data_IF_656282819452
#
_entry.id   IF_656282819452
#
_cell.length_a   1.000
_cell.length_b   1.000
_cell.length_c   1.000
_cell.angle_alpha   90.00
_cell.angle_beta   90.00
_cell.angle_gamma   90.00
#
_symmetry.space_group_name_H-M   'P 1'
#
loop_
_entity.id
_entity.type
_entity.pdbx_description
1 polymer ?
#
# COMPACT_ATOMS: atom_id res chain seq x y z
N UNK A 1 17.52 -44.44 -58.32
CA UNK A 1 18.72 -44.38 -57.76
C UNK A 1 18.80 -42.70 -57.93
N UNK A 2 19.91 -41.57 -57.25
CA UNK A 2 20.11 -42.45 -55.93
C UNK A 2 19.70 -42.16 -54.66
N UNK A 3 20.30 -42.11 -53.52
CA UNK A 3 19.95 -41.74 -51.63
C UNK A 3 20.48 -40.23 -52.11
N UNK A 4 19.90 -39.40 -50.88
CA UNK A 4 20.80 -38.58 -50.02
C UNK A 4 20.19 -38.77 -48.96
N UNK A 5 21.54 -39.07 -47.91
CA UNK A 5 21.40 -39.45 -46.72
C UNK A 5 21.14 -38.16 -45.80
N UNK A 6 20.58 -38.24 -44.53
CA UNK A 6 19.90 -37.66 -43.66
C UNK A 6 21.09 -36.59 -42.72
N UNK A 7 21.02 -35.46 -42.43
CA UNK A 7 21.92 -34.92 -41.40
C UNK A 7 21.58 -34.31 -40.23
N UNK A 8 21.26 -35.10 -39.20
CA UNK A 8 20.58 -34.80 -37.64
C UNK A 8 21.60 -33.08 -37.12
N UNK A 9 21.01 -32.74 -36.92
CA UNK A 9 20.89 -31.40 -36.41
C UNK A 9 21.24 -31.48 -34.88
N UNK A 10 21.85 -31.63 -34.46
CA UNK A 10 22.62 -31.65 -32.61
C UNK A 10 21.95 -30.59 -32.56
N UNK A 11 20.80 -30.78 -31.10
CA UNK A 11 20.88 -28.74 -30.30
C UNK A 11 21.72 -28.69 -29.37
N UNK A 12 22.72 -28.14 -29.28
CA UNK A 12 24.12 -27.72 -29.13
C UNK A 12 23.22 -26.57 -28.15
N UNK A 13 22.61 -26.58 -26.81
CA UNK A 13 22.12 -25.65 -26.23
C UNK A 13 22.95 -24.63 -25.38
N UNK A 14 24.62 -23.76 -25.76
CA UNK A 14 24.65 -23.11 -24.90
C UNK A 14 24.03 -21.77 -24.48
N UNK A 15 24.01 -22.12 -22.90
CA UNK A 15 23.47 -20.96 -22.01
C UNK A 15 24.67 -19.53 -22.66
N UNK A 16 23.56 -18.45 -23.00
CA UNK A 16 24.27 -17.37 -23.05
C UNK A 16 24.77 -16.42 -21.87
N UNK A 17 25.97 -16.48 -21.29
CA UNK A 17 26.69 -15.91 -20.32
C UNK A 17 25.19 -14.89 -19.53
N UNK A 18 24.91 -14.52 -18.38
CA UNK A 18 24.61 -13.36 -18.29
C UNK A 18 25.07 -11.69 -18.23
N UNK A 19 24.79 -10.90 -18.98
CA UNK A 19 25.48 -9.70 -19.21
C UNK A 19 25.69 -9.40 -18.09
N UNK A 20 26.84 -9.44 -17.55
CA UNK A 20 27.26 -8.86 -16.64
C UNK A 20 26.49 -7.00 -16.50
N UNK A 21 25.79 -6.79 -15.57
CA UNK A 21 25.19 -5.82 -15.30
C UNK A 21 25.93 -4.10 -15.04
N UNK A 22 26.50 -3.43 -16.14
CA UNK A 22 27.55 -2.64 -16.24
C UNK A 22 26.26 -1.27 -14.98
N UNK A 23 27.40 -0.96 -13.65
CA UNK A 23 26.71 -0.60 -12.94
C UNK A 23 26.14 0.94 -13.06
N UNK A 24 24.94 1.33 -13.47
CA UNK A 24 24.29 2.02 -13.75
C UNK A 24 24.00 3.21 -12.26
N UNK A 25 25.09 4.29 -12.54
CA UNK A 25 24.89 5.16 -11.21
C UNK A 25 23.36 5.01 -11.00
N UNK A 26 23.52 4.24 -9.83
CA UNK A 26 21.46 4.39 -9.02
C UNK A 26 20.62 5.63 -9.44
N UNK A 27 19.94 5.79 -10.40
CA UNK A 27 18.63 6.44 -10.63
C UNK A 27 18.24 7.14 -9.47
N UNK A 28 18.63 8.45 -9.41
CA UNK A 28 17.89 9.27 -8.60
C UNK A 28 16.46 8.98 -8.32
N UNK A 29 15.57 8.59 -9.31
CA UNK A 29 13.94 8.45 -9.44
C UNK A 29 13.23 8.93 -10.02
N UNK A 30 11.98 8.62 -10.32
CA UNK A 30 11.15 9.54 -10.64
C UNK A 30 10.73 10.78 -10.15
N UNK A 31 10.93 11.14 -9.01
CA UNK A 31 10.48 12.16 -8.10
C UNK A 31 11.91 12.88 -7.65
N UNK A 32 12.44 12.66 -8.10
CA UNK A 32 13.91 13.23 -7.86
C UNK A 32 13.60 15.30 -7.94
N UNK A 33 14.18 15.85 -6.96
CA UNK A 33 13.87 16.89 -7.04
C UNK A 33 12.74 17.59 -6.35
N UNK A 34 11.60 16.88 -5.98
CA UNK A 34 10.85 16.84 -5.41
C UNK A 34 10.75 16.90 -3.57
N UNK A 35 10.20 18.25 -3.19
CA UNK A 35 10.49 18.30 -1.64
C UNK A 35 8.93 18.25 -0.66
N UNK A 36 9.16 17.01 -0.13
CA UNK A 36 8.12 17.39 0.91
C UNK A 36 8.49 17.41 2.43
N UNK A 37 7.65 18.07 3.00
CA UNK A 37 7.39 18.42 4.29
C UNK A 37 6.35 17.53 5.16
N UNK A 38 6.67 16.26 5.77
CA UNK A 38 5.41 15.51 6.15
C UNK A 38 5.56 15.34 7.36
N UNK A 39 4.01 16.27 7.93
CA UNK A 39 3.80 16.61 9.54
C UNK A 39 3.06 15.21 9.80
N UNK A 40 2.44 14.43 8.98
CA UNK A 40 1.69 13.02 9.32
C UNK A 40 2.78 12.36 10.35
N UNK A 41 1.09 11.12 10.89
CA UNK A 41 1.53 10.20 11.95
C UNK A 41 0.41 9.16 11.60
N UNK A 42 0.99 8.06 12.41
CA UNK A 42 0.16 6.90 12.06
C UNK A 42 0.09 6.34 10.83
N UNK A 43 -0.38 6.07 9.95
CA UNK A 43 -0.16 5.04 8.64
C UNK A 43 -0.66 6.12 7.27
N UNK A 44 -1.92 6.25 7.02
CA UNK A 44 -1.78 6.58 5.71
C UNK A 44 -1.21 7.32 5.27
N UNK A 45 -0.97 9.06 5.99
CA UNK A 45 0.14 10.06 5.29
C UNK A 45 1.69 9.34 5.23
N UNK A 46 2.20 8.92 6.39
CA UNK A 46 2.82 8.51 6.34
C UNK A 46 3.53 7.35 5.30
N UNK A 47 2.73 6.44 4.88
CA UNK A 47 2.20 5.38 3.34
C UNK A 47 2.48 6.44 2.15
N UNK A 48 1.80 7.12 2.27
CA UNK A 48 1.49 8.07 1.12
C UNK A 48 3.02 8.84 0.68
N UNK A 49 4.09 9.13 1.76
CA UNK A 49 4.97 10.16 1.61
C UNK A 49 6.26 8.71 1.21
N UNK A 50 6.32 7.23 2.39
CA UNK A 50 7.22 6.29 1.79
C UNK A 50 6.76 6.05 0.13
N UNK A 51 5.77 6.10 -0.52
CA UNK A 51 6.08 6.05 -1.73
C UNK A 51 6.99 6.71 -2.83
N UNK A 52 6.29 8.06 -2.32
CA UNK A 52 6.97 9.69 -2.95
C UNK A 52 9.02 9.41 -2.27
N UNK A 53 8.94 8.89 -1.69
CA UNK A 53 10.27 9.00 -1.22
C UNK A 53 11.21 7.85 -1.80
N UNK A 54 10.27 6.76 -1.92
CA UNK A 54 10.57 5.22 -2.61
C UNK A 54 11.13 5.42 -3.87
N UNK A 55 10.34 6.73 -4.40
CA UNK A 55 10.50 7.16 -6.00
C UNK A 55 11.39 8.42 -6.21
N UNK A 56 12.29 9.12 -5.19
CA UNK A 56 13.36 9.74 -5.15
C UNK A 56 12.91 11.53 -5.17
N UNK A 57 11.43 11.85 -4.57
CA UNK A 57 11.11 13.33 -3.21
C UNK A 57 12.19 12.71 -2.42
N UNK A 58 12.71 14.33 -1.73
CA UNK A 58 13.20 14.26 -0.65
C UNK A 58 12.37 14.40 0.47
N UNK A 59 12.15 13.78 1.49
CA UNK A 59 10.69 13.76 2.72
C UNK A 59 11.79 13.90 3.78
N UNK A 60 11.06 15.20 4.70
CA UNK A 60 11.27 15.62 5.88
C UNK A 60 10.34 15.52 6.76
N UNK A 61 10.32 14.43 7.19
CA UNK A 61 9.37 14.11 8.58
C UNK A 61 8.97 14.75 9.45
N UNK A 62 8.18 15.87 9.82
CA UNK A 62 8.36 16.54 11.45
C UNK A 62 7.28 15.91 12.12
N UNK A 63 8.16 15.76 13.08
CA UNK A 63 7.23 15.29 14.64
C UNK A 63 7.03 16.03 15.63
N UNK A 64 6.09 15.64 16.69
CA UNK A 64 6.13 16.37 17.98
C UNK A 64 7.28 16.57 18.66
N UNK A 65 7.51 16.67 19.99
CA UNK A 65 7.97 16.26 20.75
C UNK A 65 8.96 15.51 21.20
N UNK A 66 6.97 14.34 21.64
CA UNK A 66 6.96 12.96 21.88
C UNK A 66 7.10 11.84 20.65
N UNK A 67 7.58 12.39 19.46
CA UNK A 67 7.19 11.62 18.65
C UNK A 67 5.95 10.90 17.87
N UNK A 68 5.89 10.15 16.46
CA UNK A 68 4.48 9.64 16.06
C UNK A 68 4.51 8.80 17.43
N UNK A 69 3.28 8.52 17.64
CA UNK A 69 2.66 7.72 18.47
C UNK A 69 2.85 6.06 18.29
N UNK A 70 2.91 5.33 16.68
CA UNK A 70 3.47 4.84 15.93
C UNK A 70 4.77 3.83 16.32
N UNK A 71 6.00 4.54 17.04
CA UNK A 71 6.86 4.05 17.70
C UNK A 71 6.86 3.19 18.46
N UNK A 72 5.69 3.58 19.26
CA UNK A 72 5.57 3.10 20.61
C UNK A 72 4.64 2.09 20.27
N UNK A 73 3.86 1.31 19.04
CA UNK A 73 2.64 0.59 18.65
C UNK A 73 3.49 -0.46 18.16
N UNK A 74 4.54 -1.35 19.53
CA UNK A 74 5.19 -2.83 19.23
C UNK A 74 3.85 -3.64 20.41
N UNK A 75 4.91 -4.88 20.79
CA UNK A 75 6.36 -5.49 19.93
C UNK A 75 5.54 -5.67 19.04
N UNK A 76 6.59 -6.43 17.73
CA UNK A 76 8.54 -6.24 18.46
C UNK A 76 8.60 -4.92 17.66
N UNK A 77 10.20 -4.68 18.38
CA UNK A 77 10.74 -3.50 18.19
C UNK A 77 12.10 -3.56 17.78
N UNK A 78 12.55 -2.38 17.23
CA UNK A 78 13.95 -2.72 16.66
C UNK A 78 14.47 -1.05 17.44
N UNK A 79 15.25 -1.52 18.71
CA UNK A 79 15.68 -0.46 19.69
C UNK A 79 14.23 0.38 20.34
N UNK A 80 14.19 1.66 20.25
CA UNK A 80 12.76 2.50 20.51
C UNK A 80 12.31 2.33 19.67
N UNK A 81 11.92 1.81 18.56
CA UNK A 81 11.01 1.85 17.25
C UNK A 81 10.47 0.21 16.83
N UNK A 82 8.90 0.52 16.89
CA UNK A 82 8.05 -0.59 17.11
C UNK A 82 8.15 -0.49 15.47
N UNK A 83 7.87 -1.70 14.76
CA UNK A 83 7.78 -2.24 13.68
C UNK A 83 6.55 -1.59 12.88
N UNK A 84 5.71 -1.10 13.28
CA UNK A 84 4.88 -0.34 12.53
C UNK A 84 5.33 1.22 12.32
N UNK A 85 6.24 1.84 12.85
CA UNK A 85 6.81 3.00 12.48
C UNK A 85 7.96 2.37 11.65
N UNK A 86 8.87 1.81 11.59
CA UNK A 86 9.47 0.76 10.90
C UNK A 86 9.15 0.74 9.64
N UNK A 87 8.13 0.22 9.46
CA UNK A 87 7.49 -0.54 8.11
C UNK A 87 6.87 0.45 7.14
N UNK A 88 6.51 2.16 7.77
CA UNK A 88 6.23 3.12 6.39
C UNK A 88 7.05 4.19 6.85
N UNK A 89 8.43 4.38 7.43
CA UNK A 89 9.28 5.41 7.50
C UNK A 89 10.89 5.31 6.60
N UNK A 90 11.37 4.39 5.70
CA UNK A 90 11.98 4.19 5.24
C UNK A 90 12.28 5.56 4.16
N UNK A 91 13.88 5.81 3.77
CA UNK A 91 14.11 6.65 2.77
C UNK A 91 14.04 8.45 3.74
N UNK A 92 13.23 9.12 4.73
CA UNK A 92 12.59 9.94 5.22
C UNK A 92 14.12 10.26 5.93
N UNK A 93 13.95 11.76 6.05
CA UNK A 93 14.79 12.18 7.14
C UNK A 93 13.99 12.66 8.47
N UNK A 94 14.45 13.12 9.27
CA UNK A 94 13.20 13.18 10.72
C UNK A 94 14.07 14.62 11.13
N UNK A 95 13.08 15.33 11.75
CA UNK A 95 13.35 16.81 12.62
C UNK A 95 12.21 16.54 13.60
N UNK A 96 12.38 16.99 15.45
CA UNK A 96 11.40 16.63 16.23
C UNK A 96 11.47 18.26 16.21
N UNK A 97 10.04 18.96 16.14
CA UNK A 97 9.55 20.00 16.27
C UNK A 97 8.32 20.38 16.63
N UNK A 98 8.66 21.35 17.52
CA UNK A 98 7.21 21.25 18.56
C UNK A 98 6.22 22.65 17.38
N UNK A 99 5.53 22.84 16.49
CA UNK A 99 4.52 23.13 16.20
C UNK A 99 3.62 24.28 16.68
N UNK A 100 3.59 23.42 17.96
CA UNK A 100 2.62 24.04 18.86
C UNK A 100 3.14 25.21 19.47
N UNK A 101 4.17 25.71 19.28
CA UNK A 101 4.36 26.76 19.76
C UNK A 101 5.00 27.94 18.65
N UNK A 102 4.86 29.62 18.33
CA UNK A 102 5.28 30.24 17.30
C UNK A 102 6.71 29.98 16.93
N UNK A 103 7.31 29.68 17.75
CA UNK A 103 9.16 29.61 17.40
C UNK A 103 9.01 28.31 16.43
N UNK A 104 8.03 27.47 16.62
CA UNK A 104 8.75 25.96 16.26
C UNK A 104 7.57 26.15 14.72
N UNK A 105 6.52 26.81 14.72
CA UNK A 105 5.90 27.60 13.31
C UNK A 105 7.23 28.32 12.03
N UNK A 106 7.54 29.14 13.37
CA UNK A 106 8.49 30.06 11.98
C UNK A 106 9.84 28.98 11.44
N UNK A 107 10.36 27.95 12.24
CA UNK A 107 11.03 26.71 11.55
C UNK A 107 9.97 25.96 10.60
N UNK A 108 8.90 25.62 10.85
CA UNK A 108 8.37 25.07 9.66
C UNK A 108 7.92 26.07 8.28
N UNK A 109 7.45 27.16 8.58
CA UNK A 109 7.45 28.12 7.45
C UNK A 109 8.98 28.63 6.58
N UNK A 110 10.15 28.04 7.00
CA UNK A 110 11.30 28.33 6.57
C UNK A 110 11.46 26.81 5.94
N UNK A 111 10.96 25.71 6.65
CA UNK A 111 11.19 24.89 5.89
C UNK A 111 10.24 24.58 4.53
N UNK A 112 9.67 25.30 5.12
CA UNK A 112 8.52 25.62 3.65
C UNK A 112 8.75 26.38 2.30
N UNK A 113 10.00 27.20 2.55
CA UNK A 113 10.34 28.05 1.65
C UNK A 113 10.69 27.41 -0.32
N UNK A 114 11.10 26.16 0.50
CA UNK A 114 11.36 25.16 -1.18
C UNK A 114 11.11 24.00 -1.03
N UNK A 115 9.96 23.89 -0.43
CA UNK A 115 9.17 22.66 -0.67
C UNK A 115 8.00 22.85 -1.51
N UNK A 116 7.52 21.37 -2.28
CA UNK A 116 6.44 21.24 -3.17
C UNK A 116 5.42 20.89 -2.71
N UNK A 117 5.69 19.89 -1.48
CA UNK A 117 4.51 19.14 -1.05
C UNK A 117 4.67 20.08 0.37
N UNK A 118 3.29 20.16 0.95
CA UNK A 118 3.30 19.53 2.53
C UNK A 118 1.91 18.78 2.60
N UNK A 119 2.41 17.89 3.59
CA UNK A 119 1.40 16.94 4.00
C UNK A 119 1.02 16.48 5.36
N UNK A 120 -0.10 17.04 5.59
CA UNK A 120 -0.31 16.76 7.76
C UNK A 120 -1.90 16.19 7.41
N UNK A 121 -2.21 15.59 8.51
CA UNK A 121 -3.02 14.93 8.96
C UNK A 121 -3.91 15.14 10.78
N UNK A 122 -3.56 16.14 10.59
CA UNK A 122 -4.02 16.81 11.98
C UNK A 122 -5.45 16.94 12.32
N UNK A 123 -6.49 17.58 13.11
CA UNK A 123 -7.37 17.55 13.07
C UNK A 123 -7.62 18.79 12.20
N UNK A 124 -8.86 19.01 11.40
CA UNK A 124 -9.34 19.63 10.70
C UNK A 124 -9.56 20.88 11.40
N UNK A 125 -9.34 22.46 11.30
CA UNK A 125 -9.20 23.69 11.88
C UNK A 125 -7.92 23.82 12.97
N UNK A 126 -7.24 23.01 12.85
CA UNK A 126 -5.62 22.98 13.80
C UNK A 126 -4.64 24.15 13.29
N UNK A 127 -4.50 23.76 12.05
CA UNK A 127 -3.38 24.91 11.20
C UNK A 127 -4.00 26.07 11.19
N UNK A 128 -5.59 26.36 10.68
CA UNK A 128 -5.84 27.37 10.53
C UNK A 128 -5.76 27.81 11.73
N UNK A 129 -6.09 27.44 13.21
CA UNK A 129 -6.29 28.08 14.27
C UNK A 129 -4.32 28.71 14.69
N UNK A 130 -3.63 27.92 14.11
CA UNK A 130 -2.43 28.03 14.16
C UNK A 130 -1.63 29.81 12.97
N UNK A 131 -2.36 29.85 12.17
CA UNK A 131 -2.09 30.70 11.61
C UNK A 131 -1.15 30.16 10.27
N UNK A 132 -1.49 28.79 9.67
CA UNK A 132 -0.29 28.20 9.31
C UNK A 132 -1.48 27.38 8.30
N UNK A 133 -2.52 27.70 7.96
CA UNK A 133 -3.83 27.15 7.19
C UNK A 133 -3.30 27.41 5.62
N UNK A 134 -3.96 26.65 4.63
CA UNK A 134 -3.94 26.48 3.03
C UNK A 134 -3.81 27.77 3.29
N UNK A 135 -5.13 28.63 3.23
CA UNK A 135 -5.47 30.13 3.05
C UNK A 135 -4.44 31.26 3.21
N UNK A 136 -3.27 31.03 4.04
CA UNK A 136 -2.00 31.57 4.32
C UNK A 136 -1.22 31.23 3.65
N UNK A 137 -0.83 29.88 3.66
CA UNK A 137 0.24 29.14 3.04
C UNK A 137 0.30 29.30 1.96
N UNK A 138 -1.10 29.45 0.88
CA UNK A 138 -1.43 29.52 -0.55
C UNK A 138 -0.81 30.75 -0.79
N UNK A 139 -0.95 31.94 0.32
CA UNK A 139 -0.23 33.71 -0.34
C UNK A 139 0.78 33.35 -0.16
N UNK A 140 1.80 32.69 0.40
CA UNK A 140 3.01 32.80 1.07
C UNK A 140 3.48 31.83 -0.03
N UNK A 141 3.13 30.94 -0.14
CA UNK A 141 4.07 29.60 -1.30
C UNK A 141 2.96 28.89 -2.19
N UNK A 142 3.00 30.31 -3.49
CA UNK A 142 1.75 29.98 -4.08
C UNK A 142 1.63 28.73 -5.18
N UNK A 143 3.05 28.24 -4.91
CA UNK A 143 3.49 26.71 -5.41
C UNK A 143 3.10 25.55 -4.83
N UNK A 144 3.16 25.93 -3.30
CA UNK A 144 2.93 24.96 -2.46
C UNK A 144 1.72 23.86 -2.74
N UNK A 145 1.92 22.15 -2.98
CA UNK A 145 0.95 21.62 -2.84
C UNK A 145 -0.11 21.17 -1.03
N UNK A 146 -0.63 21.28 -1.17
CA UNK A 146 -0.72 21.36 0.81
C UNK A 146 -2.17 20.03 0.67
N UNK A 147 -1.87 18.59 0.76
CA UNK A 147 -2.89 17.48 1.38
C UNK A 147 -2.86 17.54 2.57
N UNK A 148 -4.06 17.43 3.04
CA UNK A 148 -4.50 17.08 4.31
C UNK A 148 -5.15 15.89 3.97
N UNK A 149 -4.86 15.08 5.41
CA UNK A 149 -5.76 13.73 5.28
C UNK A 149 -6.59 13.27 6.63
N UNK A 150 -7.57 13.62 7.06
CA UNK A 150 -8.78 13.41 7.94
C UNK A 150 -9.37 12.49 7.67
N UNK A 151 -10.67 11.59 9.09
CA UNK A 151 -11.39 10.79 9.33
C UNK A 151 -12.22 10.94 7.91
N UNK A 152 -13.22 12.33 8.08
CA UNK A 152 -14.37 12.49 7.64
C UNK A 152 -14.56 13.75 6.81
N UNK A 153 -13.11 14.13 6.16
CA UNK A 153 -13.26 15.68 5.85
C UNK A 153 -13.84 16.83 6.74
N UNK A 154 -13.70 18.27 6.29
CA UNK A 154 -13.60 19.60 7.54
C UNK A 154 -14.92 19.75 7.44
N UNK A 155 -16.30 19.39 6.69
CA UNK A 155 -17.17 19.88 7.04
C UNK A 155 -18.55 18.82 6.67
N UNK A 156 -19.99 19.20 6.67
CA UNK A 156 -20.74 18.04 6.66
C UNK A 156 -21.41 16.97 8.42
N UNK A 157 -22.10 16.13 7.83
CA UNK A 157 -22.82 15.40 9.14
C UNK A 157 -21.54 15.21 10.41
N UNK A 158 -20.51 14.50 9.81
CA UNK A 158 -19.25 14.24 10.39
C UNK A 158 -17.97 14.73 10.48
N UNK A 159 -17.88 16.15 10.00
CA UNK A 159 -16.83 17.05 9.29
C UNK A 159 -16.39 17.28 10.56
N UNK A 160 -14.57 16.87 10.71
CA UNK A 160 -13.71 17.47 11.92
C UNK A 160 -13.79 16.19 12.85
N UNK A 161 -14.66 14.88 13.04
CA UNK A 161 -14.35 14.14 13.71
C UNK A 161 -13.39 13.57 13.26
N UNK A 162 -12.29 12.17 14.57
CA UNK A 162 -11.46 11.59 14.52
C UNK A 162 -12.09 10.74 13.52
N UNK A 163 -11.21 9.76 13.08
CA UNK A 163 -11.54 8.59 12.40
C UNK A 163 -10.07 7.82 12.30
N UNK A 164 -10.20 6.33 12.75
CA UNK A 164 -9.24 5.66 12.51
C UNK A 164 -10.09 4.39 11.09
N UNK A 165 -8.54 3.92 11.08
CA UNK A 165 -9.00 3.03 9.88
C UNK A 165 -10.05 1.79 10.06
N UNK A 166 -10.16 0.68 11.69
CA UNK A 166 -10.94 0.06 11.69
C UNK A 166 -12.57 1.01 11.76
N UNK A 167 -12.83 1.93 12.33
CA UNK A 167 -13.97 2.95 12.17
C UNK A 167 -14.39 3.20 11.21
N UNK A 168 -13.38 3.20 10.26
CA UNK A 168 -13.85 3.48 8.92
C UNK A 168 -14.29 2.46 7.91
N UNK A 169 -13.92 1.46 8.03
CA UNK A 169 -14.33 0.01 7.46
C UNK A 169 -15.72 -0.29 7.91
N UNK A 170 -16.23 -0.02 9.66
CA UNK A 170 -17.19 -0.21 10.04
C UNK A 170 -18.23 0.80 9.32
N UNK A 171 -17.77 1.99 9.45
CA UNK A 171 -18.87 2.84 8.84
C UNK A 171 -18.89 2.72 7.45
N UNK A 172 -18.19 2.59 6.69
CA UNK A 172 -17.90 2.46 4.99
C UNK A 172 -18.96 1.46 4.96
N UNK A 173 -19.32 0.24 5.33
CA UNK A 173 -19.80 -1.06 4.82
C UNK A 173 -18.92 -2.23 4.39
N UNK A 174 -17.18 -1.39 4.30
CA UNK A 174 -16.49 -3.04 4.49
C UNK A 174 -16.43 -3.61 5.00
N UNK A 175 -16.56 -3.88 6.57
CA UNK A 175 -16.99 -4.85 7.23
C UNK A 175 -18.38 -5.74 7.25
N UNK A 176 -19.38 -4.91 6.63
CA UNK A 176 -20.47 -5.58 6.10
C UNK A 176 -20.56 -6.62 5.24
N UNK A 177 -19.41 -6.57 4.41
CA UNK A 177 -19.26 -7.66 3.22
C UNK A 177 -17.89 -8.64 3.31
N UNK A 178 -17.57 -8.46 4.43
CA UNK A 178 -16.35 -9.38 4.84
C UNK A 178 -16.88 -9.62 6.07
N UNK A 179 -16.07 -11.12 6.08
CA UNK A 179 -16.88 -12.25 6.96
C UNK A 179 -18.03 -13.25 6.20
N UNK A 180 -18.54 -14.17 7.42
CA UNK A 180 -19.51 -14.61 6.86
C UNK A 180 -20.40 -14.88 7.59
N UNK A 181 -21.81 -15.72 7.52
CA UNK A 181 -22.64 -15.89 8.58
C UNK A 181 -22.48 -16.87 10.13
N UNK A 182 -21.12 -17.26 10.06
CA UNK A 182 -20.93 -18.18 11.29
C UNK A 182 -20.05 -16.45 12.52
N UNK A 183 -18.90 -15.96 11.32
CA UNK A 183 -18.55 -15.00 12.08
C UNK A 183 -19.29 -13.95 11.90
N UNK A 184 -20.03 -13.42 11.35
CA UNK A 184 -20.49 -12.17 11.13
C UNK A 184 -19.66 -10.88 10.52
N UNK A 185 -20.10 -9.37 10.35
CA UNK A 185 -19.19 -8.34 10.22
C UNK A 185 -17.90 -8.84 10.39
N UNK A 186 -16.58 -8.73 9.76
CA UNK A 186 -15.08 -8.86 10.17
C UNK A 186 -14.47 -7.54 9.60
N UNK A 187 -13.71 -6.99 10.49
CA UNK A 187 -12.31 -5.88 9.74
C UNK A 187 -11.23 -6.88 9.08
N UNK A 188 -10.46 -6.15 7.85
CA UNK A 188 -9.65 -6.60 7.31
C UNK A 188 -8.59 -6.70 8.00
N UNK A 189 -7.94 -7.74 8.14
CA UNK A 189 -6.34 -7.99 9.28
C UNK A 189 -5.39 -6.70 8.85
N UNK A 190 -5.56 -6.29 7.38
CA UNK A 190 -4.71 -4.59 7.12
C UNK A 190 -5.43 -3.99 7.46
N UNK A 191 -4.85 -2.63 7.67
CA UNK A 191 -5.38 -1.03 7.40
C UNK A 191 -5.68 -0.44 5.93
N UNK A 192 -6.70 -1.33 5.68
CA UNK A 192 -6.84 -0.90 4.16
C UNK A 192 -7.32 0.02 3.95
N UNK A 193 -7.81 0.94 4.34
CA UNK A 193 -8.77 2.53 4.30
C UNK A 193 -7.68 3.53 4.40
N UNK A 194 -6.84 3.47 5.56
CA UNK A 194 -5.72 3.71 5.69
C UNK A 194 -4.39 3.85 4.42
N UNK A 195 -4.00 2.79 4.47
CA UNK A 195 -3.52 2.14 3.28
C UNK A 195 -4.13 3.31 1.68
N UNK A 196 -5.05 2.63 1.40
CA UNK A 196 -5.97 3.06 0.18
C UNK A 196 -5.65 4.25 0.27
N UNK A 197 -6.66 5.38 1.48
CA UNK A 197 -5.78 6.76 1.30
C UNK A 197 -4.69 7.39 1.17
N UNK A 198 -3.51 6.20 1.39
CA UNK A 198 -1.96 6.92 1.17
C UNK A 198 -1.86 6.82 -0.24
N UNK A 199 -2.30 5.97 -0.62
CA UNK A 199 -2.49 5.70 -2.21
C UNK A 199 -3.47 6.64 -3.09
N UNK A 200 -4.28 6.82 -2.40
CA UNK A 200 -5.08 8.35 -3.60
C UNK A 200 -4.64 9.28 -3.07
N UNK A 201 -3.92 9.53 -1.89
CA UNK A 201 -2.94 11.10 -1.47
C UNK A 201 -2.08 11.30 -2.42
N UNK A 202 -0.96 10.06 -2.81
CA UNK A 202 -0.11 10.29 -3.78
C UNK A 202 -0.57 10.06 -5.16
N UNK A 203 -1.67 9.85 -5.24
CA UNK A 203 -2.09 10.10 -6.91
C UNK A 203 -2.46 10.96 -7.33
N UNK A 204 -3.41 11.22 -6.42
CA UNK A 204 -3.75 13.35 -6.08
C UNK A 204 -2.88 14.37 -5.94
N UNK A 205 -1.53 13.84 -4.99
CA UNK A 205 -0.43 14.81 -5.00
C UNK A 205 0.23 15.04 -6.68
N UNK A 206 0.54 13.44 -7.39
CA UNK A 206 0.71 13.35 -8.71
C UNK A 206 0.28 14.45 -9.37
N UNK A 207 -0.92 14.36 -9.55
CA UNK A 207 -1.81 15.11 -10.12
C UNK A 207 -1.34 16.58 -10.09
N UNK A 208 -1.63 16.85 -9.14
CA UNK A 208 -1.62 18.56 -8.68
C UNK A 208 0.17 19.29 -9.16
N UNK A 209 0.74 18.08 -9.11
CA UNK A 209 2.45 18.28 -9.37
C UNK A 209 2.29 18.46 -11.07
N UNK A 210 1.51 17.32 -11.35
CA UNK A 210 1.52 17.58 -13.11
C UNK A 210 0.57 18.91 -13.46
N UNK A 211 -0.64 19.12 -12.68
CA UNK A 211 -1.28 20.43 -13.43
C UNK A 211 -0.59 21.45 -12.86
N UNK A 212 0.63 21.77 -11.75
CA UNK A 212 1.24 22.82 -11.60
C UNK A 212 2.27 22.83 -12.84
N UNK A 213 2.62 22.29 -13.26
CA UNK A 213 3.65 22.66 -14.68
C UNK A 213 2.90 23.15 -15.62
N UNK A 214 1.67 23.18 -15.61
CA UNK A 214 0.86 24.67 -16.19
C UNK A 214 0.55 25.63 -16.22
N UNK A 215 0.11 25.35 -14.85
CA UNK A 215 -0.61 26.59 -14.15
C UNK A 215 0.39 27.71 -13.51
N UNK A 216 1.39 26.69 -12.91
CA UNK A 216 2.46 27.51 -12.09
C UNK A 216 2.16 27.96 -10.87
N UNK A 217 1.35 26.66 -10.60
CA UNK A 217 0.21 27.32 -8.70
C UNK A 217 -0.02 25.77 -8.03
N UNK A 218 0.16 25.72 -6.85
CA UNK A 218 -0.52 24.60 -6.34
C UNK A 218 -1.39 24.66 -6.12
N UNK A 219 -2.15 23.46 -5.46
CA UNK A 219 -3.51 23.36 -4.91
C UNK A 219 -3.54 22.59 -3.34
N UNK A 220 -4.84 23.14 -2.63
CA UNK A 220 -5.33 22.01 -1.91
C UNK A 220 -5.67 20.51 -1.78
N UNK A 221 -5.61 19.49 -1.30
CA UNK A 221 -6.24 18.14 -1.40
C UNK A 221 -6.64 17.83 -0.47
N UNK A 222 -7.66 17.51 -0.30
CA UNK A 222 -9.07 17.34 0.90
C UNK A 222 -8.76 15.82 0.93
N UNK A 223 -8.58 14.84 1.58
CA UNK A 223 -8.53 13.68 1.08
C UNK A 223 -9.52 12.80 2.78
N UNK A 224 -10.55 12.82 2.74
CA UNK A 224 -10.97 11.95 3.99
C UNK A 224 -11.20 10.52 3.65
N UNK A 225 -10.69 9.71 4.99
CA UNK A 225 -10.75 7.97 5.41
C UNK A 225 -12.19 7.62 4.59
N UNK A 226 -12.96 8.57 4.97
CA UNK A 226 -14.50 7.75 4.72
C UNK A 226 -14.35 7.72 3.27
N UNK A 227 -14.48 8.75 2.56
CA UNK A 227 -14.38 8.72 0.97
C UNK A 227 -13.40 7.97 0.90
N UNK A 228 -12.35 7.63 0.58
CA UNK A 228 -11.38 6.35 0.29
C UNK A 228 -12.41 4.91 0.45
N UNK A 229 -12.89 4.51 1.74
CA UNK A 229 -13.76 3.95 1.84
C UNK A 229 -14.65 3.18 1.22
N UNK A 230 -15.42 4.37 0.85
CA UNK A 230 -16.64 4.47 0.26
C UNK A 230 -16.09 3.80 -1.02
N UNK A 231 -14.86 4.23 -1.74
CA UNK A 231 -14.42 3.49 -3.11
C UNK A 231 -13.96 2.86 -3.46
N UNK A 232 -13.61 1.93 -1.74
CA UNK A 232 -13.11 0.25 -2.16
C UNK A 232 -14.59 -0.83 -2.22
N UNK A 233 -15.45 -0.22 -1.64
CA UNK A 233 -16.76 -0.93 -2.14
C UNK A 233 -17.45 -1.80 -3.13
N UNK A 234 -16.13 -1.99 -4.44
CA UNK A 234 -16.57 -2.43 -5.74
C UNK A 234 -16.16 -4.34 -5.16
N UNK A 235 -17.06 -5.20 -5.65
CA UNK A 235 -18.05 -5.09 -6.66
C UNK A 235 -19.39 -4.56 -6.03
N UNK A 236 -19.43 -4.59 -4.25
CA UNK A 236 -20.78 -5.06 -3.10
C UNK A 236 -21.58 -3.59 -4.02
N UNK A 237 -20.84 -2.32 -3.64
CA UNK A 237 -22.29 -1.16 -4.24
C UNK A 237 -22.78 -0.92 -5.26
N UNK A 238 -22.23 -1.69 -6.65
CA UNK A 238 -22.88 -1.61 -7.85
C UNK A 238 -23.85 -2.59 -8.03
N UNK A 239 -23.39 -3.65 -7.03
CA UNK A 239 -24.31 -4.99 -7.34
C UNK A 239 -25.42 -4.39 -6.32
N UNK A 240 -25.69 -3.84 -5.04
CA UNK A 240 -26.75 -3.24 -4.56
C UNK A 240 -27.55 -1.82 -5.18
N UNK A 241 -26.70 -1.02 -5.90
CA UNK A 241 -27.57 0.14 -6.85
C UNK A 241 -28.19 -0.52 -8.11
N UNK A 242 -27.50 -1.88 -8.36
CA UNK A 242 -28.75 -2.27 -9.36
C UNK A 242 -29.53 -3.15 -9.55
N UNK A 243 -29.67 -3.73 -8.33
CA UNK A 243 -30.54 -4.68 -7.69
C UNK A 243 -31.28 -4.63 -6.51
N UNK A 244 -31.34 -3.97 -5.37
CA UNK A 244 -31.42 -3.08 -4.51
C UNK A 244 -31.01 -4.10 -3.47
N UNK A 245 -30.73 -5.02 -3.32
CA UNK A 245 -30.49 -6.34 -2.12
C UNK A 245 -29.13 -5.85 -1.40
N UNK A 246 -29.38 -5.90 -0.18
CA UNK A 246 -28.62 -5.68 0.48
C UNK A 246 -27.26 -6.49 0.52
N UNK A 247 -25.61 -6.30 0.52
CA UNK A 247 -24.86 -7.26 0.00
C UNK A 247 -24.44 -7.75 1.76
N UNK A 248 -24.05 -9.14 2.02
CA UNK A 248 -23.98 -9.45 2.98
C UNK A 248 -22.38 -10.39 2.98
N UNK A 249 -21.76 -10.60 3.70
CA UNK A 249 -20.42 -11.40 3.84
C UNK A 249 -20.91 -13.16 3.81
N UNK A 250 -19.78 -13.33 2.61
CA UNK A 250 -19.98 -14.29 1.51
C UNK A 250 -18.62 -15.34 2.48
N UNK A 251 -17.56 -14.67 3.38
CA UNK A 251 -16.39 -15.78 3.61
C UNK A 251 -15.44 -15.36 2.03
N UNK A 252 -15.24 -16.24 2.03
CA UNK A 252 -14.07 -16.68 0.79
C UNK A 252 -14.90 -16.92 -0.65
N UNK A 253 -15.97 -17.07 -0.55
CA UNK A 253 -16.46 -17.55 -2.21
C UNK A 253 -17.20 -15.93 -2.43
N UNK A 254 -16.64 -15.57 -4.20
CA UNK A 254 -17.17 -14.40 -4.47
C UNK A 254 -18.36 -14.50 -4.86
N UNK A 255 -18.93 -13.36 -4.53
CA UNK A 255 -20.90 -12.99 -5.20
C UNK A 255 -21.30 -13.78 -6.16
N UNK A 256 -20.61 -13.30 -7.19
CA UNK A 256 -21.39 -13.88 -8.75
C UNK A 256 -20.40 -14.72 -9.38
N UNK A 257 -19.03 -15.33 -9.34
CA UNK A 257 -18.63 -16.11 -10.04
C UNK A 257 -18.54 -17.79 -9.08
N UNK A 258 -18.38 -18.68 -9.75
CA UNK A 258 -18.12 -20.09 -8.92
C UNK A 258 -17.67 -20.98 -10.52
N UNK A 259 -16.54 -21.91 -9.73
CA UNK A 259 -16.11 -21.77 -8.38
C UNK A 259 -15.07 -20.86 -8.37
N UNK A 260 -15.37 -19.92 -7.41
CA UNK A 260 -14.32 -19.13 -7.27
C UNK A 260 -13.93 -18.75 -5.53
N UNK A 261 -13.33 -19.71 -4.80
CA UNK A 261 -13.40 -19.76 -3.13
C UNK A 261 -11.95 -20.34 -2.40
N UNK A 262 -11.96 -20.23 -1.44
CA UNK A 262 -10.93 -21.18 -0.68
C UNK A 262 -11.25 -22.60 -0.45
N UNK A 263 -10.31 -23.89 -0.82
CA UNK A 263 -10.49 -25.58 -0.63
C UNK A 263 -8.95 -26.08 -0.17
N UNK A 264 -10.06 -26.67 1.24
CA UNK A 264 -9.06 -27.32 1.81
C UNK A 264 -8.42 -28.38 0.98
N UNK A 265 -6.78 -28.84 0.90
CA UNK A 265 -6.15 -30.13 -0.18
C UNK A 265 -5.28 -30.93 1.13
N UNK A 266 -5.08 -31.61 1.13
CA UNK A 266 -3.88 -32.68 1.68
C UNK A 266 -3.00 -32.15 2.51
N UNK A 267 -2.19 -31.43 1.67
CA UNK A 267 -1.52 -30.33 2.30
C UNK A 267 -1.78 -28.77 2.97
N UNK A 268 -2.02 -28.14 2.17
CA UNK A 268 -2.61 -26.80 2.24
C UNK A 268 -4.14 -26.16 1.67
N UNK A 269 -4.25 -24.97 2.49
CA UNK A 269 -5.55 -24.67 1.15
C UNK A 269 -5.27 -24.35 0.30
N UNK A 270 -6.00 -24.38 -0.82
CA UNK A 270 -5.49 -23.08 -2.02
C UNK A 270 -7.32 -23.10 -2.31
N UNK A 271 -6.65 -21.39 -3.11
CA UNK A 271 -7.81 -20.69 -3.45
C UNK A 271 -7.59 -20.88 -4.89
N UNK A 272 -9.10 -20.88 -5.24
CA UNK A 272 -9.07 -20.71 -6.83
C UNK A 272 -10.26 -19.96 -7.56
N UNK A 273 -10.04 -18.89 -8.60
CA UNK A 273 -10.38 -18.49 -9.07
C UNK A 273 -10.89 -18.31 -10.70
N UNK A 274 -11.89 -19.12 -11.06
CA UNK A 274 -12.38 -19.52 -12.49
C UNK A 274 -13.10 -18.58 -12.51
N UNK A 275 -13.20 -17.66 -13.67
CA UNK A 275 -13.82 -16.71 -14.39
C UNK A 275 -14.45 -16.49 -14.97
N UNK A 276 -14.46 -17.84 -15.98
CA UNK A 276 -15.44 -18.49 -17.38
C UNK A 276 -15.24 -19.86 -17.69
N UNK A 277 -16.27 -20.21 -18.37
CA UNK A 277 -16.73 -21.73 -18.77
C UNK A 277 -15.46 -22.22 -19.26
N UNK A 278 -14.72 -21.48 -20.05
CA UNK A 278 -13.11 -22.35 -20.59
C UNK A 278 -12.33 -22.69 -19.65
N UNK A 279 -12.06 -22.16 -18.27
CA UNK A 279 -10.91 -22.18 -17.34
C UNK A 279 -11.66 -23.15 -16.63
N UNK A 280 -13.19 -23.59 -16.08
CA UNK A 280 -14.05 -24.30 -15.85
C UNK A 280 -14.28 -25.43 -15.95
N UNK A 281 -13.70 -25.59 -17.62
CA UNK A 281 -13.83 -26.98 -18.56
C UNK A 281 -12.10 -27.62 -17.76
N UNK A 282 -11.11 -26.66 -18.55
CA UNK A 282 -9.97 -26.97 -17.64
C UNK A 282 -9.65 -27.58 -16.22
N UNK A 283 -10.17 -27.24 -15.29
CA UNK A 283 -10.33 -27.05 -13.67
C UNK A 283 -10.34 -28.55 -13.61
N UNK A 284 -12.02 -28.91 -14.24
CA UNK A 284 -12.65 -30.10 -14.48
C UNK A 284 -11.50 -31.40 -15.15
N UNK A 285 -10.83 -31.23 -16.11
CA UNK A 285 -10.13 -32.06 -16.32
C UNK A 285 -8.58 -31.83 -15.97
N UNK A 286 -8.09 -30.72 -15.16
CA UNK A 286 -6.85 -30.70 -14.59
C UNK A 286 -6.80 -32.00 -13.09
N UNK A 287 -8.22 -31.80 -12.22
CA UNK A 287 -8.55 -32.83 -11.43
C UNK A 287 -9.46 -34.26 -11.59
N UNK A 288 -9.41 -34.66 -13.16
CA UNK A 288 -9.60 -35.92 -13.22
C UNK A 288 -11.29 -35.77 -13.41
N UNK A 289 -12.16 -35.00 -13.30
CA UNK A 289 -13.26 -34.69 -13.50
C UNK A 289 -14.18 -34.14 -14.48
N UNK A 290 -13.42 -34.68 -15.78
CA UNK A 290 -14.29 -34.12 -16.54
C UNK A 290 -15.81 -34.16 -17.13
N UNK A 291 -16.38 -34.77 -16.22
CA UNK A 291 -18.11 -35.02 -16.19
C UNK A 291 -18.83 -33.73 -15.72
N UNK A 292 -17.48 -32.92 -15.40
CA UNK A 292 -18.47 -31.55 -14.32
C UNK A 292 -18.50 -30.60 -15.30
N UNK A 293 -18.00 -30.75 -16.63
CA UNK A 293 -17.90 -29.55 -17.74
C UNK A 293 -19.17 -29.36 -18.28
N UNK A 294 -19.77 -30.90 -18.06
CA UNK A 294 -20.94 -31.37 -19.28
C UNK A 294 -22.16 -31.83 -18.05
N UNK A 295 -22.21 -31.81 -17.36
CA UNK A 295 -23.11 -31.68 -16.48
C UNK A 295 -24.08 -30.48 -16.29
N UNK A 296 -25.50 -30.73 -16.82
CA UNK A 296 -26.81 -29.48 -16.96
C UNK A 296 -26.67 -28.86 -15.87
N UNK A 297 -26.38 -28.90 -14.61
CA UNK A 297 -26.28 -28.04 -13.70
C UNK A 297 -24.96 -26.94 -13.36
N UNK A 298 -23.54 -27.55 -13.73
CA UNK A 298 -22.69 -25.93 -14.13
C UNK A 298 -22.73 -26.05 -15.24
N UNK A 299 -23.08 -25.85 -16.58
CA UNK A 299 -22.78 -25.85 -17.78
C UNK A 299 -22.08 -24.21 -17.97
N UNK A 300 -22.85 -23.40 -16.81
CA UNK A 300 -22.63 -22.06 -17.19
C UNK A 300 -22.29 -21.12 -15.75
N UNK A 301 -21.80 -20.26 -15.55
CA UNK A 301 -21.82 -19.44 -14.40
C UNK A 301 -23.17 -19.31 -13.76
N UNK A 302 -23.89 -19.05 -14.79
CA UNK A 302 -25.44 -18.89 -13.89
C UNK A 302 -25.73 -20.19 -13.34
N UNK A 303 -25.88 -21.29 -13.43
CA UNK A 303 -26.22 -22.62 -13.42
C UNK A 303 -25.29 -22.97 -11.87
N UNK A 304 -23.98 -22.88 -12.02
CA UNK A 304 -23.11 -22.87 -11.39
C UNK A 304 -23.21 -22.21 -9.74
N UNK A 305 -23.80 -20.72 -10.27
CA UNK A 305 -23.86 -19.77 -9.12
C UNK A 305 -25.18 -20.72 -8.08
N UNK A 306 -26.15 -21.04 -9.24
CA UNK A 306 -27.80 -21.59 -8.38
C UNK A 306 -27.01 -23.13 -7.95
N UNK A 307 -26.68 -23.98 -8.06
CA UNK A 307 -25.89 -24.99 -7.65
C UNK A 307 -24.44 -24.84 -6.97
N UNK A 308 -24.22 -23.90 -6.45
CA UNK A 308 -23.09 -23.76 -5.86
C UNK A 308 -22.62 -24.90 -4.95
N UNK A 309 -23.35 -24.71 -3.74
CA UNK A 309 -23.73 -25.70 -2.72
C UNK A 309 -23.02 -27.60 -3.53
N UNK A 310 -23.72 -27.78 -4.66
CA UNK A 310 -23.59 -29.06 -4.65
C UNK A 310 -21.46 -29.02 -5.68
N UNK A 311 -21.48 -27.86 -5.85
CA UNK A 311 -20.66 -28.01 -6.41
C UNK A 311 -19.03 -27.70 -5.68
N UNK A 312 -19.34 -27.02 -4.95
CA UNK A 312 -18.39 -26.88 -3.85
C UNK A 312 -17.87 -28.31 -2.89
N UNK A 313 -18.95 -28.81 -2.74
CA UNK A 313 -18.98 -30.48 -1.66
C UNK A 313 -18.47 -31.25 -2.93
N UNK A 314 -18.46 -31.49 -4.38
CA UNK A 314 -17.81 -32.18 -5.20
C UNK A 314 -16.62 -31.95 -5.18
N UNK A 315 -16.00 -30.40 -5.22
CA UNK A 315 -15.07 -29.99 -5.79
C UNK A 315 -13.72 -30.11 -4.63
N UNK A 316 -14.39 -29.97 -3.65
CA UNK A 316 -13.92 -30.20 -1.96
C UNK A 316 -13.53 -31.47 -2.03
N UNK A 317 -14.02 -32.46 -2.10
CA UNK A 317 -13.65 -34.16 -2.63
C UNK A 317 -12.50 -34.35 -3.42
N UNK A 318 -13.16 -33.41 -4.11
CA UNK A 318 -11.92 -34.18 -5.56
C UNK A 318 -10.26 -33.33 -5.08
N UNK A 319 -10.16 -32.07 -3.97
CA UNK A 319 -9.04 -31.72 -3.94
C UNK A 319 -8.59 -32.05 -2.77
N UNK A 320 -9.29 -32.78 -2.05
CA UNK A 320 -9.01 -33.52 -0.48
C UNK A 320 -7.66 -34.55 -0.77
N UNK A 321 -7.86 -34.99 -2.16
CA UNK A 321 -6.90 -36.20 -2.82
C UNK A 321 -5.27 -35.57 -2.94
N UNK A 322 -5.65 -33.96 -3.67
CA UNK A 322 -4.04 -33.13 -4.04
C UNK A 322 -2.99 -32.92 -3.18
N UNK A 323 -2.03 -32.76 -3.38
CA UNK A 323 -1.30 -31.75 -2.71
C UNK A 323 -1.95 -30.65 -3.04
N UNK A 324 -1.60 -29.50 -2.13
CA UNK A 324 -2.12 -28.39 -2.36
C UNK A 324 -1.19 -27.30 -3.37
N UNK A 325 0.36 -27.27 -3.21
CA UNK A 325 1.14 -26.53 -3.73
C UNK A 325 1.43 -27.48 -5.61
N UNK A 326 1.20 -28.35 -5.33
CA UNK A 326 1.50 -29.21 -6.47
C UNK A 326 0.39 -28.98 -7.32
N UNK A 327 -0.88 -28.98 -6.74
CA UNK A 327 -2.21 -28.84 -7.76
C UNK A 327 -2.20 -27.30 -7.70
N UNK A 328 -2.35 -26.50 -7.24
CA UNK A 328 -2.12 -24.77 -7.36
C UNK A 328 -1.79 -25.13 -8.66
N UNK A 329 0.04 -25.46 -8.42
CA UNK A 329 0.68 -25.00 -9.99
C UNK A 329 0.47 -25.78 -10.82
N UNK A 330 -0.46 -26.59 -11.07
CA UNK A 330 -0.91 -27.70 -12.53
C UNK A 330 -2.03 -26.67 -12.75
N UNK A 331 -2.43 -25.91 -12.06
CA UNK A 331 -4.08 -25.73 -12.27
C UNK A 331 -3.70 -23.66 -12.96
N UNK A 332 -2.48 -23.10 -12.33
CA UNK A 332 -2.21 -22.07 -13.01
C UNK A 332 -1.19 -21.76 -14.17
N UNK A 333 -0.70 -23.01 -14.62
CA UNK A 333 -0.04 -23.83 -15.77
C UNK A 333 -0.87 -24.23 -16.85
N UNK A 334 -2.22 -24.79 -16.76
CA UNK A 334 -2.97 -24.99 -17.05
C UNK A 334 -3.92 -23.73 -17.86
N UNK A 335 -3.91 -22.91 -17.17
CA UNK A 335 -4.67 -21.40 -17.14
C UNK A 335 -6.05 -21.61 -16.60
N UNK A 336 -5.69 -21.87 -15.88
CA UNK A 336 -6.80 -21.67 -14.41
C UNK A 336 -6.35 -20.59 -13.15
N UNK A 337 -6.24 -19.66 -12.73
CA UNK A 337 -6.03 -18.97 -11.65
C UNK A 337 -6.50 -19.70 -10.44
N UNK A 338 -5.04 -19.98 -10.05
CA UNK A 338 -5.11 -20.78 -8.45
C UNK A 338 -3.63 -20.49 -7.67
N UNK A 339 -4.06 -20.44 -6.31
CA UNK A 339 -2.75 -20.50 -5.67
C UNK A 339 -2.39 -21.18 -4.38
N UNK A 340 -1.91 -21.43 -3.65
CA UNK A 340 -1.89 -21.65 -2.29
C UNK A 340 -2.42 -20.55 -1.38
N UNK A 341 -2.55 -20.98 -0.50
CA UNK A 341 -2.99 -19.64 0.95
C UNK A 341 -1.72 -19.95 1.91
N UNK A 342 -0.84 -18.94 1.13
CA UNK A 342 0.55 -18.85 2.12
C UNK A 342 0.32 -17.71 3.62
N UNK A 343 0.97 -18.37 4.51
CA UNK A 343 1.14 -17.73 5.74
C UNK A 343 2.48 -16.35 5.05
N UNK A 344 2.55 -15.44 6.04
CA UNK A 344 3.30 -13.99 5.78
C UNK A 344 4.93 -14.57 5.69
N UNK A 345 5.40 -15.48 6.58
CA UNK A 345 6.58 -16.07 6.54
C UNK A 345 6.90 -16.50 5.17
N UNK A 346 6.16 -17.26 4.39
CA UNK A 346 6.34 -18.32 3.62
C UNK A 346 6.09 -17.52 2.35
N UNK A 347 5.24 -16.45 1.75
CA UNK A 347 4.75 -15.47 1.25
C UNK A 347 6.15 -14.44 1.09
N UNK A 348 6.47 -14.02 2.15
CA UNK A 348 7.89 -13.86 1.91
C UNK A 348 9.35 -14.34 1.69
N UNK A 349 9.15 -15.25 1.80
CA UNK A 349 10.77 -16.25 1.29
C UNK A 349 10.30 -16.97 -0.31
N UNK A 350 9.33 -16.55 -0.44
CA UNK A 350 9.01 -17.63 -1.95
C UNK A 350 9.52 -16.73 -2.93
N UNK A 351 10.29 -17.72 -3.89
CA UNK A 351 11.01 -17.70 -4.93
C UNK A 351 10.13 -16.38 -6.05
N UNK A 352 9.28 -16.55 -6.28
CA UNK A 352 8.89 -15.29 -6.91
C UNK A 352 8.59 -13.81 -5.91
N UNK A 353 8.60 -13.58 -5.04
CA UNK A 353 9.06 -12.51 -4.18
C UNK A 353 10.48 -11.96 -4.37
N UNK A 354 11.58 -12.96 -3.94
CA UNK A 354 12.90 -13.19 -4.54
C UNK A 354 13.07 -11.88 -5.86
N UNK A 355 12.50 -13.04 -7.07
CA UNK A 355 12.30 -12.71 -8.31
C UNK A 355 12.17 -10.96 -8.18
N UNK A 356 11.27 -10.74 -7.80
CA UNK A 356 10.29 -9.37 -7.68
C UNK A 356 10.93 -8.59 -7.18
N UNK A 357 11.64 -8.65 -6.36
CA UNK A 357 12.25 -8.13 -5.34
C UNK A 357 11.47 -7.05 -4.48
N UNK A 358 10.59 -7.87 -4.36
CA UNK A 358 9.55 -7.14 -2.99
C UNK A 358 9.57 -7.66 -1.66
N UNK A 359 11.18 -7.97 -1.54
CA UNK A 359 11.84 -7.37 0.06
C UNK A 359 12.81 -7.30 0.09
N UNK A 360 13.23 -6.01 0.59
CA UNK A 360 14.28 -5.09 0.37
C UNK A 360 14.97 -5.04 2.01
N UNK A 361 16.70 -5.22 1.74
CA UNK A 361 17.38 -5.16 2.16
C UNK A 361 18.26 -3.78 2.53
N UNK A 362 18.54 -3.18 4.04
CA UNK A 362 19.71 -2.44 3.63
C UNK A 362 19.94 -2.06 5.30
N UNK A 363 21.58 -2.39 5.46
CA UNK A 363 22.09 -2.43 6.82
C UNK A 363 21.17 -3.23 8.08
N UNK A 364 20.63 -2.47 8.88
CA UNK A 364 20.06 -3.24 9.97
C UNK A 364 18.13 -3.44 9.35
N UNK A 365 17.82 -2.46 8.18
CA UNK A 365 16.26 -2.92 7.92
C UNK A 365 16.34 -3.85 6.84
N UNK A 366 15.46 -4.11 7.02
CA UNK A 366 14.26 -5.65 6.18
C UNK A 366 12.67 -5.15 6.00
N UNK A 367 11.86 -4.69 4.96
CA UNK A 367 10.78 -4.73 4.76
C UNK A 367 10.41 -4.94 3.38
N UNK A 368 8.91 -4.70 2.88
CA UNK A 368 8.64 -4.89 2.14
C UNK A 368 8.76 -3.75 1.00
N UNK A 369 9.36 -4.50 -0.30
CA UNK A 369 9.69 -3.71 -1.40
C UNK A 369 8.49 -2.71 -1.90
N UNK A 370 8.94 -1.94 -3.18
CA UNK A 370 8.22 -0.89 -3.83
C UNK A 370 7.42 -1.73 -4.87
N UNK A 371 6.37 -1.73 -5.30
CA UNK A 371 5.74 -2.31 -6.11
C UNK A 371 5.79 -1.67 -7.64
N UNK A 372 5.93 -0.74 -7.66
CA UNK A 372 5.92 0.50 -8.81
C UNK A 372 7.31 0.06 -9.24
N UNK A 373 7.66 -0.40 -10.36
CA UNK A 373 8.86 -1.10 -10.97
C UNK A 373 8.93 -0.14 -12.21
N UNK A 374 9.75 1.24 -12.58
CA UNK A 374 9.87 1.66 -13.41
C UNK A 374 11.32 1.84 -13.99
N UNK A 375 11.07 1.33 -15.51
CA UNK A 375 12.31 0.68 -15.98
C UNK A 375 13.32 1.48 -16.22
N UNK A 376 13.28 3.05 -16.46
CA UNK A 376 14.66 4.29 -16.35
C UNK A 376 14.65 4.71 -15.23
N UNK A 377 14.05 4.96 -13.87
CA UNK A 377 14.17 5.82 -13.21
C UNK A 377 13.20 4.43 -12.09
N UNK A 378 13.84 4.02 -11.36
CA UNK A 378 13.87 2.60 -10.66
C UNK A 378 13.06 3.54 -8.94
N UNK A 379 12.74 2.63 -8.26
CA UNK A 379 12.09 3.04 -7.26
C UNK A 379 13.10 1.91 -6.35
N UNK A 380 13.24 2.72 -5.13
CA UNK A 380 13.98 1.27 -3.90
C UNK A 380 14.37 1.98 -2.61
N UNK A 381 15.01 1.52 -2.13
CA UNK A 381 15.04 1.28 -0.38
C UNK A 381 16.73 2.42 -0.19
N UNK A 382 16.78 3.70 -0.23
CA UNK A 382 18.16 4.15 -0.06
C UNK A 382 18.65 4.48 0.81
N UNK A 383 17.64 4.60 2.26
CA UNK A 383 17.77 5.04 3.70
C UNK A 383 17.32 4.29 4.49
N UNK A 384 17.51 3.49 5.77
CA UNK A 384 16.59 2.49 6.49
C UNK A 384 15.49 3.80 7.07
N UNK A 385 14.61 3.51 7.83
CA UNK A 385 13.81 4.15 8.65
C UNK A 385 14.52 5.16 9.79
N UNK A 386 14.30 6.54 9.83
CA UNK A 386 14.91 7.31 10.42
C UNK A 386 14.61 7.17 12.03
N UNK A 387 15.58 7.02 12.65
CA UNK A 387 15.75 7.74 14.38
C UNK A 387 14.96 8.60 14.58
N UNK A 388 14.32 8.66 15.75
CA UNK A 388 13.89 9.78 16.40
C UNK A 388 14.59 11.19 16.12
N UNK A 389 14.15 12.46 15.60
CA UNK A 389 15.26 13.57 15.26
C UNK A 389 16.45 12.85 14.62
N UNK A 390 16.75 12.18 14.33
CA UNK A 390 17.79 11.79 13.57
C UNK A 390 18.66 12.85 12.95
N UNK A 391 18.11 13.64 11.76
CA UNK A 391 18.36 14.33 11.02
C UNK A 391 18.18 15.72 10.92
N UNK A 392 18.24 16.39 12.66
CA UNK A 392 17.32 17.58 12.78
C UNK A 392 18.22 18.41 12.70
N UNK A 393 19.70 18.82 13.10
CA UNK A 393 20.40 19.73 12.98
C UNK A 393 21.28 19.82 11.37
N UNK A 394 21.19 18.73 10.39
CA UNK A 394 21.68 18.78 9.13
C UNK A 394 20.07 19.56 8.02
N UNK A 395 18.88 19.02 8.43
CA UNK A 395 18.01 19.75 7.65
C UNK A 395 18.43 21.11 8.46
N UNK A 396 18.39 21.60 9.71
CA UNK A 396 18.31 23.44 9.54
C UNK A 396 19.14 23.73 9.25
N UNK A 397 20.74 23.05 9.46
CA UNK A 397 21.92 24.05 8.34
C UNK A 397 21.53 24.16 6.97
N UNK A 398 20.86 23.01 6.13
CA UNK A 398 20.55 23.33 5.03
C UNK A 398 19.16 24.22 4.82
N UNK A 399 18.62 24.62 5.59
CA UNK A 399 17.46 25.72 5.87
C UNK A 399 18.39 26.84 6.33
N UNK A 400 19.67 26.87 6.22
CA UNK A 400 20.16 28.33 6.36
C UNK A 400 20.03 28.86 7.85
N UNK A 401 19.80 28.17 9.41
CA UNK A 401 20.14 27.89 10.53
C UNK A 401 21.73 27.87 10.89
N UNK A 402 22.55 28.50 11.51
CA UNK A 402 23.82 28.16 11.99
C UNK A 402 23.93 27.29 13.33
N UNK A 403 24.77 26.89 13.50
CA UNK A 403 25.15 26.04 14.76
C UNK A 403 24.57 27.05 16.41
N UNK A 404 24.70 27.87 15.80
CA UNK A 404 23.99 29.05 17.42
C UNK A 404 23.20 28.91 17.74
N UNK A 405 22.29 28.83 16.57
CA UNK A 405 20.56 29.18 16.52
C UNK A 405 19.99 27.79 16.71
N UNK A 406 20.85 26.74 16.28
CA UNK A 406 19.82 25.20 16.47
C UNK A 406 20.47 25.16 17.69
N UNK A 407 21.64 25.27 18.43
CA UNK A 407 21.60 25.34 19.46
C UNK A 407 20.65 25.89 20.85
N UNK A 408 20.07 27.25 20.22
CA UNK A 408 19.13 28.11 20.74
C UNK A 408 17.77 27.46 20.70
N UNK A 409 17.29 27.01 19.35
CA UNK A 409 16.42 26.43 19.02
C UNK A 409 16.08 25.09 20.26
N UNK A 410 17.22 24.51 20.17
CA UNK A 410 17.43 22.84 20.96
C UNK A 410 17.28 23.58 22.69
N UNK A 411 18.13 24.48 22.83
CA UNK A 411 17.63 24.46 24.42
C UNK A 411 16.35 25.42 25.06
N UNK A 412 15.73 26.29 24.06
CA UNK A 412 14.94 26.62 23.94
C UNK A 412 13.36 25.60 24.32
N UNK A 413 13.54 24.30 23.50
CA UNK A 413 12.66 23.49 23.60
C UNK A 413 12.13 23.18 22.48
N UNK A 414 12.37 24.11 21.31
CA UNK A 414 11.59 24.23 19.79
C UNK A 414 12.12 23.18 19.49
N UNK A 415 13.05 22.41 19.36
CA UNK A 415 13.95 21.96 18.15
C UNK A 415 14.29 20.57 19.39
N UNK A 416 13.72 19.33 19.04
CA UNK A 416 14.25 18.28 20.26
C UNK A 416 15.44 17.34 19.65
N UNK A 417 15.96 16.47 20.58
CA UNK A 417 17.44 15.52 19.89
C UNK A 417 16.75 14.35 20.59
N UNK A 418 15.96 14.37 21.61
CA UNK A 418 15.34 13.26 22.26
C UNK A 418 13.68 13.37 22.36
N UNK A 419 13.04 12.22 22.48
CA UNK A 419 11.73 11.83 23.01
C UNK A 419 11.31 12.36 24.21
N UNK A 420 10.34 13.37 24.17
CA UNK A 420 9.42 13.52 25.82
C UNK A 420 8.50 12.62 25.79
N UNK A 421 9.03 11.31 26.89
CA UNK A 421 8.26 10.11 27.56
C UNK A 421 7.31 10.83 28.77
#
# INVERSE_FOLDING_TARGET
MPRTEGAGRSMDGTAKPAAEGKGLARSAGALAGLKVVDLTRVLGGPYCTMILSDHGADVIKIEPPQGDEVRDWGPPFHEDDASYFIGINRNKRAVALDISRPEGRKVLLRLLEDADILIENFKPGSMEKWGIGYDELSQRFPRLIHCRISGFGPDGPLGGLPGYDAILQAMTGLMSVNGDAATGPMRLGTAIVDMGTGLYAAIGILMAVHERTRSGHGQFLDMALYDCGMSLLHPQAANYFLNGKRPAGTGNPHPNLVPYDKFPTRTCDVFIASGNNGQFRKLAEIIGRPELADDPRFADNGKRNVNRAALTEVLAAAFAEHDGNELALRLIRGGVPAGPVLPVDEATAAPHTAHREMVTELDWYRGVGTPIKLSRTPGGTRRPPPKFAQDGAEVLAQHGYSADEIAALERDGVVHTKRRR
#
